data_IF_950958747984
#
_entry.id   IF_950958747984
#
_cell.length_a   1.000
_cell.length_b   1.000
_cell.length_c   1.000
_cell.angle_alpha   90.00
_cell.angle_beta   90.00
_cell.angle_gamma   90.00
#
_symmetry.space_group_name_H-M   'P 1'
#
loop_
_entity.id
_entity.type
_entity.pdbx_description
1 polymer ?
#
# COMPACT_ATOMS: atom_id res chain seq x y z
N UNK A 1 33.78 -15.26 9.85
CA UNK A 1 32.69 -15.15 9.62
C UNK A 1 32.01 -14.07 10.53
N UNK A 2 31.38 -13.24 9.70
CA UNK A 2 31.05 -12.02 10.90
C UNK A 2 29.83 -12.20 11.34
N UNK A 3 29.21 -12.10 12.51
CA UNK A 3 28.47 -12.21 13.26
C UNK A 3 27.50 -11.38 13.61
N UNK A 4 26.73 -11.04 12.68
CA UNK A 4 25.17 -10.28 12.24
C UNK A 4 24.53 -11.93 12.72
N UNK A 5 23.64 -11.86 13.27
CA UNK A 5 22.43 -12.19 13.30
C UNK A 5 20.87 -10.87 13.61
N UNK A 6 20.15 -11.81 12.96
CA UNK A 6 18.82 -10.81 12.64
C UNK A 6 17.58 -11.47 12.83
N UNK A 7 16.52 -10.93 13.73
CA UNK A 7 15.65 -11.69 13.43
C UNK A 7 14.39 -10.99 13.18
N UNK A 8 14.09 -11.54 12.38
CA UNK A 8 12.55 -11.33 11.31
C UNK A 8 10.94 -11.60 11.86
N UNK A 9 10.24 -10.95 11.88
CA UNK A 9 8.69 -11.27 12.29
C UNK A 9 7.94 -10.66 11.47
N UNK A 10 6.69 -10.98 10.86
CA UNK A 10 6.43 -10.77 9.47
C UNK A 10 5.12 -9.97 10.43
N UNK A 11 4.65 -8.87 9.61
CA UNK A 11 3.82 -8.14 9.85
C UNK A 11 2.33 -8.42 9.24
N UNK A 12 1.71 -8.99 10.58
CA UNK A 12 0.43 -9.98 10.01
C UNK A 12 -0.78 -8.84 9.58
N UNK A 13 -1.44 -8.65 9.03
CA UNK A 13 -3.07 -8.02 8.56
C UNK A 13 -4.07 -8.68 9.51
N UNK A 14 -4.67 -7.69 10.17
CA UNK A 14 -6.11 -8.00 10.94
C UNK A 14 -7.45 -7.57 10.17
N UNK A 15 -6.70 -5.94 10.36
CA UNK A 15 -7.73 -5.14 10.07
C UNK A 15 -7.01 -3.75 9.51
N UNK A 16 -7.61 -2.78 8.92
CA UNK A 16 -6.88 -1.57 8.58
C UNK A 16 -6.36 -0.83 10.02
N UNK A 17 -7.10 -1.08 11.09
CA UNK A 17 -6.65 -0.78 12.12
C UNK A 17 -6.07 -1.23 13.45
N UNK A 18 -5.88 -2.87 12.75
CA UNK A 18 -5.38 -3.50 13.61
C UNK A 18 -4.16 -4.68 13.21
N UNK A 19 -3.29 -4.93 13.44
CA UNK A 19 -2.19 -5.64 13.09
C UNK A 19 -1.85 -6.55 14.51
N UNK A 20 -0.95 -7.82 13.72
CA UNK A 20 -0.57 -8.80 14.77
C UNK A 20 1.01 -8.96 14.52
N UNK A 21 1.55 -9.48 14.93
CA UNK A 21 3.08 -9.94 14.93
C UNK A 21 3.23 -11.54 14.90
N UNK A 22 3.97 -11.92 13.46
CA UNK A 22 4.21 -13.54 13.44
C UNK A 22 5.57 -13.61 14.79
N UNK A 23 5.82 -15.16 14.37
CA UNK A 23 6.94 -15.55 15.14
C UNK A 23 8.09 -14.74 14.67
N UNK A 24 9.07 -14.68 15.68
CA UNK A 24 10.76 -14.36 15.38
C UNK A 24 11.52 -15.26 14.68
N UNK A 25 11.70 -15.10 13.84
CA UNK A 25 13.08 -16.16 12.65
C UNK A 25 14.38 -15.86 13.04
N UNK A 26 14.97 -16.16 12.93
CA UNK A 26 16.73 -16.00 13.46
C UNK A 26 17.36 -16.28 12.06
N UNK A 27 18.25 -15.01 11.38
CA UNK A 27 18.75 -15.69 10.02
C UNK A 27 20.32 -14.97 10.81
N UNK A 28 21.60 -15.78 10.41
CA UNK A 28 22.87 -14.93 10.54
C UNK A 28 23.64 -14.85 9.35
N UNK A 29 24.45 -14.07 9.36
CA UNK A 29 25.47 -13.42 8.29
C UNK A 29 24.42 -13.22 6.92
N UNK A 30 24.86 -13.68 5.48
CA UNK A 30 24.12 -14.01 4.88
C UNK A 30 22.86 -14.82 4.50
N UNK A 31 22.15 -15.43 5.06
CA UNK A 31 21.26 -15.58 5.68
C UNK A 31 19.99 -15.41 4.68
N UNK A 32 19.46 -15.64 3.64
CA UNK A 32 17.78 -14.87 3.47
C UNK A 32 16.96 -15.36 4.09
N UNK A 33 16.06 -14.36 4.67
CA UNK A 33 14.32 -14.38 4.88
C UNK A 33 13.84 -14.20 3.90
N UNK A 34 12.48 -15.09 3.98
CA UNK A 34 11.56 -15.33 2.56
C UNK A 34 10.54 -14.89 2.88
N UNK A 35 9.58 -13.84 2.16
CA UNK A 35 8.17 -13.55 3.05
C UNK A 35 7.75 -14.87 2.81
N UNK A 36 6.19 -14.95 3.67
CA UNK A 36 5.67 -15.76 3.69
C UNK A 36 4.01 -15.35 4.14
N UNK A 37 4.26 -15.06 5.04
CA UNK A 37 2.73 -14.73 5.91
C UNK A 37 2.16 -13.05 5.75
N UNK A 38 3.30 -12.29 5.33
CA UNK A 38 3.01 -10.72 4.89
C UNK A 38 3.79 -10.68 3.77
N UNK A 39 3.59 -9.36 3.04
CA UNK A 39 4.60 -8.21 2.57
C UNK A 39 5.62 -7.71 2.66
N UNK A 40 5.04 -7.47 4.19
CA UNK A 40 6.18 -6.63 4.86
C UNK A 40 6.67 -7.24 6.22
N UNK A 41 8.21 -6.88 6.68
CA UNK A 41 8.64 -7.92 7.94
C UNK A 41 9.19 -6.54 8.75
N UNK A 42 9.13 -6.65 10.27
CA UNK A 42 10.09 -6.01 11.03
C UNK A 42 11.24 -6.77 11.06
N UNK A 43 12.19 -6.23 11.18
CA UNK A 43 13.75 -6.53 11.08
C UNK A 43 14.71 -5.85 12.49
N UNK A 44 15.34 -6.53 13.68
CA UNK A 44 15.85 -6.43 14.36
C UNK A 44 17.65 -6.78 14.50
N UNK A 45 18.48 -6.31 14.00
CA UNK A 45 19.51 -6.91 13.66
C UNK A 45 20.68 -6.55 15.07
N UNK A 46 21.44 -7.15 15.73
CA UNK A 46 22.76 -6.88 16.27
C UNK A 46 23.99 -7.67 15.80
N UNK A 47 25.36 -6.75 15.81
CA UNK A 47 26.06 -6.96 15.24
C UNK A 47 27.59 -6.39 15.99
N UNK A 48 28.82 -7.26 15.94
CA UNK A 48 30.01 -6.05 16.58
C UNK A 48 30.67 -5.82 15.41
N UNK A 49 31.15 -4.34 15.60
CA UNK A 49 32.17 -3.22 15.06
C UNK A 49 33.54 -3.96 15.45
N UNK A 50 34.59 -3.78 14.14
CA UNK A 50 35.74 -4.58 13.78
C UNK A 50 36.24 -3.64 14.15
N UNK A 51 36.29 -2.15 14.39
CA UNK A 51 37.10 -1.09 14.95
C UNK A 51 37.31 -1.02 16.01
N UNK A 52 36.22 -0.68 16.55
CA UNK A 52 35.85 -0.26 18.07
C UNK A 52 35.25 -1.31 19.01
N UNK A 53 35.38 -2.42 18.63
CA UNK A 53 34.67 -4.10 19.17
C UNK A 53 33.17 -3.49 19.98
N UNK A 54 32.70 -3.00 19.95
CA UNK A 54 31.55 -1.79 19.78
C UNK A 54 30.01 -2.91 19.18
N UNK A 55 29.33 -3.68 20.45
CA UNK A 55 27.93 -4.12 19.67
C UNK A 55 26.98 -2.72 19.51
N UNK A 56 26.71 -3.06 18.01
CA UNK A 56 25.66 -2.74 17.45
C UNK A 56 24.18 -3.12 17.43
N UNK A 57 23.00 -2.48 17.75
CA UNK A 57 21.62 -2.69 17.31
C UNK A 57 21.26 -1.78 16.03
N UNK A 58 20.50 -2.52 14.92
CA UNK A 58 19.60 -1.97 14.40
C UNK A 58 18.56 -2.56 14.53
N UNK A 59 17.00 -1.79 14.17
CA UNK A 59 15.74 -2.23 13.65
C UNK A 59 15.69 -1.22 12.52
N UNK A 60 14.21 -2.13 11.86
CA UNK A 60 13.73 -1.40 10.56
C UNK A 60 13.10 -2.39 9.68
N UNK A 61 12.68 -1.66 9.20
CA UNK A 61 11.35 -2.82 8.49
C UNK A 61 11.78 -2.83 7.00
N UNK A 62 11.08 -3.99 6.64
CA UNK A 62 11.23 -4.63 4.87
C UNK A 62 9.68 -4.80 3.76
N UNK A 63 9.88 -4.34 3.20
CA UNK A 63 8.98 -4.69 2.23
C UNK A 63 9.11 -5.65 1.01
N UNK A 64 7.93 -6.24 0.41
CA UNK A 64 8.42 -6.91 -1.12
C UNK A 64 7.41 -7.38 -1.39
N UNK A 65 7.02 -8.22 -2.11
CA UNK A 65 6.19 -9.23 -2.78
C UNK A 65 6.32 -11.27 -2.35
N UNK A 66 5.71 -11.35 -1.17
CA UNK A 66 5.60 -12.75 -0.71
C UNK A 66 4.76 -13.46 -1.90
N UNK A 67 4.72 -14.37 -1.92
CA UNK A 67 4.31 -15.62 -2.94
C UNK A 67 3.06 -15.92 -2.67
N UNK A 68 2.01 -14.84 -3.98
CA UNK A 68 0.31 -15.23 -3.70
C UNK A 68 0.11 -16.68 -4.32
N UNK A 69 -0.46 -17.94 -4.39
CA UNK A 69 -1.27 -18.69 -4.95
C UNK A 69 -2.72 -18.16 -5.28
N UNK A 70 -2.70 -18.53 -6.83
CA UNK A 70 -3.97 -17.93 -7.72
C UNK A 70 -4.82 -19.21 -8.42
N UNK A 71 -5.86 -19.01 -8.04
CA UNK A 71 -6.88 -20.14 -9.36
C UNK A 71 -5.90 -19.74 -10.84
N UNK A 72 -5.89 -20.33 -11.50
CA UNK A 72 -4.81 -19.96 -13.07
C UNK A 72 -6.61 -19.76 -13.53
N UNK A 73 -6.54 -18.37 -14.64
CA UNK A 73 -7.26 -17.66 -15.21
C UNK A 73 -8.06 -19.29 -16.09
N UNK A 74 -9.69 -19.07 -16.62
CA UNK A 74 -9.85 -20.00 -17.89
C UNK A 74 -9.19 -20.28 -18.60
N UNK A 75 -8.19 -21.33 -19.13
CA UNK A 75 -7.66 -21.60 -20.60
C UNK A 75 -8.21 -20.54 -21.58
N UNK A 76 -9.68 -21.02 -21.42
CA UNK A 76 -10.74 -19.56 -23.07
C UNK A 76 -10.30 -18.56 -22.44
N UNK A 77 -9.71 -17.96 -21.65
CA UNK A 77 -9.38 -16.42 -21.70
C UNK A 77 -8.50 -15.71 -22.72
N UNK A 78 -8.70 -14.89 -23.17
CA UNK A 78 -8.07 -13.95 -23.76
C UNK A 78 -7.22 -13.59 -22.93
N UNK A 79 -5.41 -13.61 -23.87
CA UNK A 79 -4.52 -12.58 -23.83
C UNK A 79 -4.63 -11.19 -23.01
N UNK A 80 -4.45 -11.04 -21.06
CA UNK A 80 -4.99 -9.47 -20.86
C UNK A 80 -4.25 -9.15 -20.79
N UNK A 81 -4.30 -7.62 -20.94
CA UNK A 81 -3.35 -6.47 -20.38
C UNK A 81 -2.98 -6.49 -19.01
N UNK A 82 -2.03 -5.74 -18.66
CA UNK A 82 -2.11 -5.45 -17.24
C UNK A 82 -2.66 -4.22 -16.77
N UNK A 83 -2.76 -3.79 -16.11
CA UNK A 83 -3.31 -2.89 -15.46
C UNK A 83 -2.82 -1.63 -14.32
N UNK A 84 -2.48 -0.62 -14.85
CA UNK A 84 -1.83 -0.08 -13.71
C UNK A 84 -2.95 1.32 -13.23
N UNK A 85 -3.18 1.75 -12.06
CA UNK A 85 -3.71 3.10 -12.08
C UNK A 85 -2.72 3.36 -10.75
N UNK A 86 -2.17 4.97 -11.67
CA UNK A 86 -1.53 6.03 -10.67
C UNK A 86 -2.19 7.20 -10.58
N UNK A 87 -2.24 6.92 -9.02
CA UNK A 87 -2.72 8.37 -9.23
C UNK A 87 -2.19 9.30 -8.14
N UNK A 88 -2.15 10.47 -8.17
CA UNK A 88 -1.32 11.97 -7.82
C UNK A 88 -2.64 12.87 -6.47
N UNK A 89 -1.76 12.92 -5.55
CA UNK A 89 -3.34 13.41 -4.61
C UNK A 89 -2.75 14.96 -4.97
N UNK A 90 -3.91 15.60 -4.98
CA UNK A 90 -4.21 17.31 -4.52
C UNK A 90 -3.23 17.87 -6.28
N UNK A 91 -3.42 16.92 -7.75
CA UNK A 91 -2.58 17.41 -8.65
C UNK A 91 -3.97 18.20 -9.35
N UNK A 92 -3.98 19.41 -10.07
CA UNK A 92 -5.03 19.63 -10.94
C UNK A 92 -4.11 19.39 -12.65
N UNK A 93 -4.98 19.45 -13.52
CA UNK A 93 -4.58 19.31 -14.89
C UNK A 93 -3.29 21.07 -15.18
N UNK A 94 -3.49 21.96 -14.91
CA UNK A 94 -2.74 22.97 -14.79
C UNK A 94 -1.43 22.48 -14.14
N UNK A 95 -2.10 22.18 -12.55
CA UNK A 95 -0.72 21.83 -11.98
C UNK A 95 0.29 20.63 -12.45
N UNK A 96 -0.12 19.79 -13.42
CA UNK A 96 0.56 18.61 -14.21
C UNK A 96 1.09 19.08 -15.48
N UNK A 97 0.69 20.41 -15.75
CA UNK A 97 1.33 20.53 -17.15
C UNK A 97 2.33 21.35 -16.44
N UNK A 98 2.60 22.08 -15.66
CA UNK A 98 3.60 22.88 -15.01
C UNK A 98 4.59 22.36 -14.54
N UNK A 99 4.43 21.55 -13.47
CA UNK A 99 5.22 20.86 -12.43
C UNK A 99 5.66 19.30 -12.83
N UNK A 100 5.03 18.84 -13.99
CA UNK A 100 5.71 17.55 -15.11
C UNK A 100 5.62 17.39 -16.22
N UNK A 101 6.22 18.71 -16.85
CA UNK A 101 6.20 19.00 -17.97
C UNK A 101 7.35 17.59 -19.27
N UNK A 102 7.98 16.85 -18.46
CA UNK A 102 9.07 15.87 -19.27
C UNK A 102 7.79 14.45 -19.18
N UNK A 103 7.55 14.45 -17.82
CA UNK A 103 6.12 13.01 -17.96
C UNK A 103 5.29 13.47 -19.27
N UNK A 104 4.29 15.02 -19.26
CA UNK A 104 3.59 14.94 -20.17
C UNK A 104 3.92 15.03 -21.79
N UNK A 105 5.29 15.24 -22.23
CA UNK A 105 6.28 14.68 -23.24
C UNK A 105 6.25 13.54 -23.58
N UNK A 106 6.88 12.51 -22.49
CA UNK A 106 6.80 11.02 -22.53
C UNK A 106 5.45 10.81 -22.82
N UNK A 107 4.45 10.94 -22.32
CA UNK A 107 3.26 10.61 -22.38
C UNK A 107 2.58 10.90 -23.78
N UNK A 108 2.76 11.87 -24.34
CA UNK A 108 2.49 12.29 -26.24
C UNK A 108 3.39 11.38 -26.38
N UNK A 109 4.67 11.26 -26.17
CA UNK A 109 5.52 10.82 -27.50
C UNK A 109 5.17 9.05 -27.22
N UNK A 110 4.61 8.40 -26.40
CA UNK A 110 4.26 6.83 -26.27
C UNK A 110 2.18 7.07 -26.85
N UNK A 111 1.83 8.02 -27.07
CA UNK A 111 0.60 7.91 -27.79
C UNK A 111 -0.46 7.86 -26.64
N UNK A 112 -0.38 8.59 -25.62
CA UNK A 112 -1.09 7.86 -24.74
C UNK A 112 -2.53 9.10 -24.40
N UNK A 113 -3.52 8.72 -24.69
CA UNK A 113 -4.97 9.21 -25.26
C UNK A 113 -5.29 9.93 -23.38
N UNK A 114 -4.98 12.01 -24.11
CA UNK A 114 -5.20 12.62 -22.73
C UNK A 114 -6.25 13.06 -22.74
N UNK A 115 -7.01 12.80 -21.58
CA UNK A 115 -8.84 13.20 -21.59
C UNK A 115 -8.83 14.65 -21.14
N UNK A 116 -9.02 15.10 -21.73
CA UNK A 116 -8.64 16.66 -21.52
C UNK A 116 -10.07 17.55 -21.02
N UNK A 117 -11.36 16.24 -20.80
CA UNK A 117 -12.75 16.63 -20.55
C UNK A 117 -13.06 15.86 -19.11
N UNK A 118 -11.74 14.97 -18.25
CA UNK A 118 -11.73 14.46 -17.25
C UNK A 118 -11.77 15.37 -16.03
N UNK A 119 -12.87 15.38 -15.20
CA UNK A 119 -13.56 16.12 -14.02
C UNK A 119 -13.59 15.23 -12.68
N UNK A 120 -13.03 15.33 -11.67
CA UNK A 120 -13.64 14.50 -10.44
C UNK A 120 -15.23 14.99 -10.07
N UNK A 121 -15.61 13.81 -9.49
CA UNK A 121 -17.42 13.99 -8.85
C UNK A 121 -17.71 14.51 -7.96
N UNK A 122 -16.90 15.38 -7.00
CA UNK A 122 -16.50 15.99 -5.92
C UNK A 122 -15.89 16.11 -5.12
N UNK A 123 -15.80 16.77 -3.90
CA UNK A 123 -15.24 17.44 -3.28
C UNK A 123 -14.39 16.02 -2.64
N UNK A 124 -13.02 16.57 -2.36
CA UNK A 124 -11.94 15.32 -1.89
C UNK A 124 -11.76 14.25 -1.97
N UNK A 125 -11.10 13.45 -1.83
CA UNK A 125 -10.40 12.17 -2.35
C UNK A 125 -11.18 11.02 -2.29
N UNK A 126 -12.56 10.93 -1.55
CA UNK A 126 -13.09 9.87 -1.64
C UNK A 126 -14.50 9.84 -2.47
N UNK A 127 -14.85 10.93 -2.59
CA UNK A 127 -15.63 11.23 -3.81
C UNK A 127 -15.24 11.35 -4.84
N UNK A 128 -13.85 11.16 -5.10
CA UNK A 128 -13.36 11.00 -6.21
C UNK A 128 -13.22 9.73 -6.87
N UNK A 129 -12.09 9.01 -5.97
CA UNK A 129 -12.27 7.48 -5.97
C UNK A 129 -13.04 6.56 -5.88
N UNK A 130 -14.35 6.76 -4.91
CA UNK A 130 -15.56 5.64 -4.95
C UNK A 130 -15.96 5.91 -6.61
N UNK A 131 -16.01 6.71 -7.36
CA UNK A 131 -16.68 6.10 -9.17
C UNK A 131 -15.61 6.03 -9.46
N UNK A 132 -14.46 6.20 -9.37
CA UNK A 132 -12.90 5.95 -10.44
C UNK A 132 -13.10 4.34 -9.96
N UNK A 133 -13.62 4.00 -8.82
CA UNK A 133 -12.98 2.41 -8.55
C UNK A 133 -14.08 1.14 -8.64
N UNK A 134 -15.16 1.87 -8.19
CA UNK A 134 -16.58 0.95 -8.09
C UNK A 134 -17.31 1.38 -9.41
N UNK A 135 -17.33 2.81 -10.11
CA UNK A 135 -18.40 2.88 -10.80
C UNK A 135 -19.55 3.40 -10.05
N UNK A 136 -19.89 4.07 -8.88
CA UNK A 136 -20.84 4.24 -8.30
C UNK A 136 -20.60 5.41 -6.65
N UNK A 137 -20.80 6.50 -6.99
CA UNK A 137 -20.55 7.43 -6.42
C UNK A 137 -20.91 7.61 -4.55
N UNK A 138 -19.71 8.15 -3.51
CA UNK A 138 -20.24 7.49 -2.39
C UNK A 138 -22.22 7.91 -1.73
N UNK A 139 -22.89 8.80 -3.06
CA UNK A 139 -24.76 8.21 -2.51
C UNK A 139 -24.90 7.70 -2.92
N UNK A 140 -24.59 6.51 -3.82
CA UNK A 140 -25.07 5.43 -4.70
C UNK A 140 -24.79 4.14 -3.66
N UNK A 141 -23.71 4.31 -2.65
CA UNK A 141 -23.39 2.95 -2.17
C UNK A 141 -23.61 3.68 -0.86
N UNK A 142 -23.95 2.41 0.04
CA UNK A 142 -24.35 2.26 1.62
C UNK A 142 -22.90 3.00 2.21
N UNK A 143 -23.59 4.29 3.29
CA UNK A 143 -22.99 4.78 3.86
C UNK A 143 -22.16 4.15 5.27
N UNK A 144 -21.13 4.32 4.82
CA UNK A 144 -19.98 3.37 5.72
C UNK A 144 -18.84 4.53 6.31
N UNK A 145 -19.24 6.05 6.41
CA UNK A 145 -18.40 7.12 6.89
C UNK A 145 -18.66 6.35 9.00
N UNK A 146 -17.36 6.64 9.42
CA UNK A 146 -17.22 6.17 10.56
C UNK A 146 -18.95 6.95 11.75
N UNK A 147 -18.98 8.25 11.47
CA UNK A 147 -19.97 9.34 12.00
C UNK A 147 -21.62 8.22 11.85
N UNK A 148 -21.78 7.40 10.70
CA UNK A 148 -23.24 6.41 10.33
C UNK A 148 -22.89 5.40 10.44
N UNK A 149 -21.95 4.66 10.09
CA UNK A 149 -21.47 3.21 10.60
C UNK A 149 -20.45 2.94 11.19
N UNK A 150 -20.12 1.94 11.75
CA UNK A 150 -18.95 1.24 12.48
C UNK A 150 -18.62 -0.23 11.00
N UNK A 151 -18.68 0.01 10.45
CA UNK A 151 -18.88 -0.98 9.04
C UNK A 151 -17.63 -0.56 8.41
N UNK A 152 -17.18 -2.08 7.72
CA UNK A 152 -15.94 -1.28 6.72
C UNK A 152 -16.55 -1.09 4.79
N UNK A 153 -15.89 -0.88 4.19
CA UNK A 153 -15.98 -0.74 2.78
C UNK A 153 -15.57 -2.13 1.71
N UNK A 154 -15.66 -3.29 2.59
CA UNK A 154 -15.05 -4.65 2.09
C UNK A 154 -16.48 -5.10 0.95
N UNK A 155 -17.69 -4.24 0.97
CA UNK A 155 -19.07 -5.41 0.57
C UNK A 155 -18.49 -4.31 -0.82
N UNK A 156 -17.84 -3.13 -1.02
CA UNK A 156 -18.18 -2.53 -2.28
C UNK A 156 -17.50 -3.10 -3.72
N UNK A 157 -18.15 -2.73 -4.69
CA UNK A 157 -17.73 -3.27 -5.46
C UNK A 157 -16.90 -3.00 -6.77
N UNK A 158 -15.41 -2.81 -5.34
CA UNK A 158 -14.06 -2.76 -6.50
C UNK A 158 -13.90 -3.27 -7.30
N UNK A 159 -13.16 -2.11 -8.53
CA UNK A 159 -12.46 -2.60 -9.84
C UNK A 159 -11.72 -3.87 -9.58
N UNK A 160 -10.85 -3.49 -8.54
CA UNK A 160 -9.81 -4.39 -8.00
C UNK A 160 -10.07 -5.71 -7.63
N UNK A 161 -11.14 -6.16 -6.78
CA UNK A 161 -11.93 -7.25 -6.63
C UNK A 161 -12.51 -8.16 -7.68
N UNK A 162 -12.96 -7.25 -8.78
CA UNK A 162 -13.15 -7.80 -9.95
C UNK A 162 -12.45 -8.49 -10.53
N UNK A 163 -11.17 -7.75 -10.70
CA UNK A 163 -9.68 -7.96 -11.20
C UNK A 163 -9.26 -9.53 -10.44
N UNK A 164 -9.41 -9.31 -9.00
CA UNK A 164 -9.12 -10.33 -8.62
C UNK A 164 -9.53 -11.84 -8.56
N UNK A 165 -10.80 -11.63 -8.93
CA UNK A 165 -11.98 -12.45 -9.02
C UNK A 165 -11.60 -13.07 -10.59
N UNK A 166 -11.44 -12.40 -11.30
CA UNK A 166 -10.60 -12.21 -12.90
C UNK A 166 -9.08 -13.37 -12.78
N UNK A 167 -8.99 -13.62 -11.91
CA UNK A 167 -7.51 -14.15 -12.17
C UNK A 167 -5.87 -13.37 -11.84
N UNK A 168 -6.21 -11.94 -12.16
CA UNK A 168 -5.43 -11.08 -11.56
C UNK A 168 -4.52 -11.01 -10.54
N UNK A 169 -3.45 -10.56 -10.49
CA UNK A 169 -2.56 -10.19 -8.99
C UNK A 169 -2.72 -8.60 -9.10
N UNK A 170 -2.92 -8.54 -7.67
CA UNK A 170 -3.83 -7.02 -7.46
C UNK A 170 -3.17 -6.71 -6.24
N UNK A 171 -2.56 -5.56 -6.35
CA UNK A 171 -1.96 -4.33 -5.80
C UNK A 171 -2.66 -3.09 -5.45
N UNK A 172 -2.77 -2.82 -4.13
CA UNK A 172 -3.47 -1.81 -3.54
C UNK A 172 -2.40 -0.22 -2.44
N UNK A 173 -1.52 0.31 -3.11
CA UNK A 173 -0.75 1.04 -2.45
C UNK A 173 -1.45 2.43 -2.22
N UNK A 174 -1.12 3.31 -0.86
CA UNK A 174 -0.90 4.61 -0.61
C UNK A 174 0.03 4.72 -0.16
N UNK A 175 0.89 5.82 -0.03
CA UNK A 175 1.61 6.45 0.73
C UNK A 175 1.37 7.60 2.22
N UNK A 176 0.31 7.99 2.27
CA UNK A 176 -0.05 8.50 3.42
C UNK A 176 -1.36 7.55 4.29
N UNK A 177 -0.67 6.45 4.89
CA UNK A 177 -1.88 5.86 5.43
C UNK A 177 -2.90 6.34 6.27
N UNK A 178 -2.56 7.29 7.23
CA UNK A 178 -2.91 7.92 8.39
C UNK A 178 -4.63 9.04 7.68
N UNK A 179 -4.04 9.46 6.53
CA UNK A 179 -5.61 9.87 5.52
C UNK A 179 -5.77 9.13 4.51
N UNK A 180 -5.42 8.11 4.26
CA UNK A 180 -5.70 7.07 3.20
C UNK A 180 -6.90 7.49 2.46
N UNK A 181 -7.75 7.41 1.43
CA UNK A 181 -8.82 7.19 0.86
C UNK A 181 -10.38 6.70 1.25
N UNK A 182 -9.82 5.72 2.10
CA UNK A 182 -10.74 4.92 2.18
C UNK A 182 -10.34 4.57 4.18
N UNK A 183 -9.72 5.47 4.61
CA UNK A 183 -9.25 5.53 6.43
C UNK A 183 -9.46 6.66 7.13
N UNK A 184 -9.44 8.20 6.22
CA UNK A 184 -9.72 9.32 7.46
C UNK A 184 -11.45 9.11 7.74
N UNK A 185 -12.10 8.85 6.47
CA UNK A 185 -13.83 9.38 6.93
C UNK A 185 -14.49 7.67 7.25
N UNK A 186 -13.90 6.80 6.72
CA UNK A 186 -14.43 5.79 7.05
C UNK A 186 -13.82 4.07 7.89
N UNK A 187 -13.89 3.64 8.25
CA UNK A 187 -13.39 2.18 8.80
C UNK A 187 -12.02 2.00 7.90
N UNK A 188 -11.82 1.87 6.48
CA UNK A 188 -11.26 1.42 5.96
C UNK A 188 -11.82 -0.35 5.64
N UNK A 189 -10.50 -1.59 5.35
CA UNK A 189 -10.96 -2.63 5.19
C UNK A 189 -10.88 -3.64 6.16
N UNK A 190 -11.67 -4.53 6.25
CA UNK A 190 -11.75 -5.79 7.54
C UNK A 190 -10.78 -6.88 6.92
N UNK A 191 -10.64 -7.22 5.27
CA UNK A 191 -9.90 -7.93 5.09
C UNK A 191 -8.69 -6.85 4.13
N UNK A 192 -7.79 -7.50 3.71
CA UNK A 192 -7.01 -7.03 2.75
C UNK A 192 -7.60 -6.99 1.40
N UNK A 193 -7.46 -5.92 0.60
CA UNK A 193 -7.86 -5.04 -0.48
C UNK A 193 -7.55 -5.41 -1.78
N UNK A 194 -6.66 -6.11 -1.66
CA UNK A 194 -5.74 -6.21 -2.69
C UNK A 194 -4.33 -7.85 -2.01
N UNK A 195 -3.83 -8.41 -3.51
CA UNK A 195 -3.05 -9.73 -2.78
C UNK A 195 -1.60 -8.74 -1.88
N UNK A 196 -1.86 -7.74 -2.44
CA UNK A 196 -0.35 -6.95 -1.97
C UNK A 196 -1.11 -5.45 -1.76
N UNK A 197 -0.70 -5.59 0.07
CA UNK A 197 -1.16 -4.23 0.53
C UNK A 197 -0.31 -3.39 1.82
N UNK A 198 0.39 -2.89 1.56
CA UNK A 198 1.59 -1.83 2.45
C UNK A 198 0.82 -1.13 3.51
N UNK A 199 -0.05 -1.06 3.95
CA UNK A 199 -0.72 0.30 4.56
C UNK A 199 -0.05 -0.14 6.29
N UNK A 200 -0.08 -1.45 6.87
CA UNK A 200 0.57 -1.29 7.75
C UNK A 200 2.43 -1.37 8.45
N UNK A 201 3.33 -1.14 6.69
CA UNK A 201 4.17 -1.18 6.68
C UNK A 201 4.83 0.64 6.74
N UNK A 202 3.73 0.71 6.14
CA UNK A 202 3.63 2.61 5.99
C UNK A 202 3.59 3.36 7.39
N UNK A 203 2.23 2.49 8.57
CA UNK A 203 2.03 3.35 9.21
C UNK A 203 3.21 3.04 10.32
N UNK A 204 3.76 1.95 10.50
CA UNK A 204 5.00 1.68 11.32
C UNK A 204 6.61 1.94 11.09
N UNK A 205 6.65 2.45 9.48
CA UNK A 205 7.92 3.52 8.99
C UNK A 205 7.16 5.10 9.65
N UNK A 206 6.17 5.39 9.23
CA UNK A 206 5.54 6.83 9.99
C UNK A 206 6.25 7.08 11.38
N UNK A 207 5.64 5.81 12.56
CA UNK A 207 5.77 5.76 13.76
C UNK A 207 7.23 5.93 14.41
N UNK A 208 8.03 5.18 13.70
CA UNK A 208 9.19 5.52 13.92
C UNK A 208 10.16 6.84 13.29
N UNK A 209 9.74 7.59 12.48
CA UNK A 209 9.93 8.44 11.90
C UNK A 209 9.44 9.87 13.15
N UNK A 210 8.12 10.01 13.35
CA UNK A 210 7.72 10.48 14.46
C UNK A 210 8.69 10.53 15.68
N UNK A 211 9.02 8.91 16.29
CA UNK A 211 9.58 8.80 17.11
C UNK A 211 11.40 9.62 16.74
N UNK A 212 11.47 9.60 15.86
CA UNK A 212 13.14 10.19 15.39
C UNK A 212 13.15 11.67 15.63
N UNK A 213 11.95 12.07 14.99
CA UNK A 213 12.07 13.44 15.08
C UNK A 213 12.12 14.32 16.15
N UNK A 214 11.44 13.49 17.42
CA UNK A 214 11.31 14.18 18.12
C UNK A 214 9.51 14.85 18.61
N UNK A 215 9.63 15.15 19.64
CA UNK A 215 8.29 16.57 19.53
C UNK A 215 8.02 17.59 19.13
N UNK A 216 9.21 17.75 17.95
CA UNK A 216 8.77 19.63 17.47
C UNK A 216 8.79 19.20 15.83
N UNK A 217 8.46 18.68 15.39
CA UNK A 217 8.32 18.08 14.17
C UNK A 217 6.95 18.58 13.08
N UNK A 218 5.87 19.09 13.70
CA UNK A 218 5.14 19.12 13.23
C UNK A 218 4.42 20.79 13.36
N UNK A 219 5.38 21.60 13.09
CA UNK A 219 4.87 23.17 12.49
C UNK A 219 4.98 23.07 10.84
#
# INVERSE_FOLDING_TARGET
MHKIQCKYRDILFITDNNRAFGRHITKNGDAKYILRDSDHVEISCVGTDRIINLTSHWSGYGAGFRKVFRVAPDPDRVDSVNVVFLGFDSTSRNGFLRDMPRTLKVLKDFGAVIMNGYNILGDATPATMFPLLTGRTELELPDRRRGFSGAYVDDFPFVFKRLWGDGYRTAYFEDSPEIGTFQMRFNGFCNPPADHYLRHFFLLANEVDRESAGPYSDQ
#
